data_IF_821057824612
#
_entry.id   IF_821057824612
#
_cell.length_a   1.000
_cell.length_b   1.000
_cell.length_c   1.000
_cell.angle_alpha   90.00
_cell.angle_beta   90.00
_cell.angle_gamma   90.00
#
_symmetry.space_group_name_H-M   'P 1'
#
loop_
_entity.id
_entity.type
_entity.pdbx_description
1 polymer ?
#
# COMPACT_ATOMS: atom_id res chain seq x y z
N UNK A 1 2.09 4.96 15.58
CA UNK A 1 1.42 4.84 16.85
C UNK A 1 2.01 4.57 17.99
N UNK A 2 2.85 4.79 19.22
CA UNK A 2 3.34 4.31 20.35
C UNK A 2 1.83 3.85 21.30
N UNK A 3 1.95 2.76 21.75
CA UNK A 3 0.74 2.81 22.63
C UNK A 3 1.34 1.98 24.15
N UNK A 4 0.95 2.58 25.15
CA UNK A 4 1.23 1.95 26.34
C UNK A 4 0.11 1.29 26.67
N UNK A 5 0.36 -0.38 26.61
CA UNK A 5 -0.08 -1.48 27.41
C UNK A 5 -0.55 -1.51 28.54
N UNK A 6 0.00 -0.23 29.37
CA UNK A 6 -0.30 -0.34 30.97
C UNK A 6 -1.31 0.64 31.12
N UNK A 7 -1.42 2.05 30.85
CA UNK A 7 -2.51 3.12 30.70
C UNK A 7 -3.31 2.64 30.36
N UNK A 8 -3.31 2.38 28.62
CA UNK A 8 -4.03 1.72 27.92
C UNK A 8 -4.67 3.53 27.06
N UNK A 9 -3.47 3.76 27.01
CA UNK A 9 -3.39 5.31 26.50
C UNK A 9 -2.26 5.38 25.11
N UNK A 10 -2.89 6.15 24.20
CA UNK A 10 -2.10 6.60 23.13
C UNK A 10 -0.94 7.36 23.45
N UNK A 11 0.49 6.60 23.49
CA UNK A 11 1.49 7.89 23.99
C UNK A 11 2.26 8.61 23.15
N UNK A 12 1.67 8.29 21.78
CA UNK A 12 2.19 9.55 20.70
C UNK A 12 2.56 8.93 19.47
N UNK A 13 2.42 9.47 18.47
CA UNK A 13 3.20 9.17 17.18
C UNK A 13 4.41 9.62 16.83
N UNK A 14 4.67 8.57 16.26
CA UNK A 14 6.60 8.03 16.08
C UNK A 14 6.17 8.00 14.42
N UNK A 15 7.48 8.21 13.66
CA UNK A 15 7.77 8.34 12.19
C UNK A 15 7.26 9.63 12.01
N UNK A 16 8.20 10.65 11.89
CA UNK A 16 8.21 12.51 11.30
C UNK A 16 9.28 12.50 10.13
N UNK A 17 10.30 11.22 10.50
CA UNK A 17 11.48 11.72 9.45
C UNK A 17 11.40 12.06 8.27
N UNK A 18 9.94 12.16 7.47
CA UNK A 18 9.29 12.14 6.23
C UNK A 18 8.32 13.23 6.12
N UNK A 19 7.88 14.03 7.29
CA UNK A 19 6.90 14.96 7.64
C UNK A 19 7.16 16.11 6.72
N UNK A 20 6.87 16.77 5.68
CA UNK A 20 6.84 17.51 4.95
C UNK A 20 5.65 18.29 4.83
N UNK A 21 5.54 19.81 4.45
CA UNK A 21 4.67 20.57 4.27
C UNK A 21 4.34 20.27 2.91
N UNK A 22 2.84 19.74 2.43
CA UNK A 22 2.72 19.04 1.46
C UNK A 22 1.45 19.44 0.53
N UNK A 23 0.95 19.34 -0.59
CA UNK A 23 -0.38 19.61 -0.79
C UNK A 23 -1.25 18.04 -0.30
N UNK A 24 -2.81 18.81 -0.53
CA UNK A 24 -3.53 18.16 0.49
C UNK A 24 -3.90 16.59 -0.32
N UNK A 25 -3.09 16.77 -1.99
CA UNK A 25 -3.42 15.72 -2.63
C UNK A 25 -2.07 14.40 -2.67
N UNK A 26 -1.39 15.09 -1.88
CA UNK A 26 -0.11 13.93 -1.87
C UNK A 26 -0.34 12.63 -0.82
N UNK A 27 -1.49 12.98 -0.09
CA UNK A 27 -1.94 11.13 0.25
C UNK A 27 -2.33 10.32 -1.08
N UNK A 28 -2.81 10.55 -1.80
CA UNK A 28 -3.16 10.30 -2.91
C UNK A 28 -2.06 10.02 -3.91
N UNK A 29 -0.98 10.67 -3.93
CA UNK A 29 0.29 10.36 -4.60
C UNK A 29 1.71 9.91 -3.58
N UNK A 30 0.88 9.66 -2.27
CA UNK A 30 2.09 9.21 -1.35
C UNK A 30 2.62 7.54 -1.94
N UNK A 31 1.68 6.79 -2.23
CA UNK A 31 2.08 5.82 -2.53
C UNK A 31 3.15 5.71 -4.08
N UNK A 32 2.68 6.49 -4.71
CA UNK A 32 3.32 6.24 -5.88
C UNK A 32 4.41 7.44 -6.05
N UNK A 33 4.57 8.29 -5.05
CA UNK A 33 6.25 9.13 -4.55
C UNK A 33 7.08 8.14 -3.48
N UNK A 34 6.14 7.34 -3.22
CA UNK A 34 7.28 6.62 -1.90
C UNK A 34 7.79 5.15 -2.65
N UNK A 35 6.72 4.84 -3.68
CA UNK A 35 6.96 3.30 -4.24
C UNK A 35 8.10 3.78 -6.06
N UNK A 36 8.10 4.90 -6.28
CA UNK A 36 8.08 5.51 -7.66
C UNK A 36 7.41 5.24 -8.79
N UNK A 37 6.21 4.23 -8.51
CA UNK A 37 5.44 3.66 -9.50
C UNK A 37 3.75 4.39 -9.87
N UNK A 38 4.43 5.30 -10.59
CA UNK A 38 2.94 6.39 -10.92
C UNK A 38 2.56 5.97 -12.18
N UNK A 39 2.10 4.45 -12.54
CA UNK A 39 2.12 4.24 -13.83
C UNK A 39 0.53 3.83 -13.54
N UNK A 40 0.17 3.19 -12.53
CA UNK A 40 -1.10 3.05 -12.80
C UNK A 40 -2.38 4.42 -12.15
N UNK A 41 -1.59 5.29 -12.07
CA UNK A 41 -2.41 6.79 -11.49
C UNK A 41 -3.28 7.23 -13.06
N UNK A 42 -4.36 7.45 -12.41
CA UNK A 42 -5.30 7.82 -13.77
C UNK A 42 -5.65 9.22 -13.21
N UNK A 43 -5.44 10.10 -14.44
CA UNK A 43 -4.56 11.35 -14.58
C UNK A 43 -5.87 12.31 -14.70
N UNK A 44 -6.66 11.65 -15.18
CA UNK A 44 -8.26 12.38 -15.79
C UNK A 44 -8.75 12.63 -14.95
N UNK A 45 -8.89 11.72 -13.54
CA UNK A 45 -10.02 12.53 -12.41
C UNK A 45 -9.36 13.28 -11.41
N UNK A 46 -7.73 13.75 -11.56
CA UNK A 46 -7.88 15.39 -10.45
C UNK A 46 -7.56 16.32 -11.62
N UNK A 47 -8.04 16.80 -11.11
CA UNK A 47 -8.45 18.71 -11.56
C UNK A 47 -7.34 19.31 -11.11
N UNK A 48 -6.94 19.16 -10.01
CA UNK A 48 -6.14 20.17 -9.05
C UNK A 48 -4.49 19.45 -8.68
N UNK A 49 -4.46 18.08 -8.92
CA UNK A 49 -3.33 17.26 -8.54
C UNK A 49 -2.90 16.90 -10.11
N UNK A 50 -3.14 17.02 -10.70
CA UNK A 50 -2.46 16.64 -12.09
C UNK A 50 -1.13 17.17 -12.12
N UNK A 51 -0.92 18.09 -11.62
CA UNK A 51 0.13 19.15 -12.28
C UNK A 51 1.55 18.70 -11.10
N UNK A 52 0.79 18.23 -9.85
CA UNK A 52 1.58 17.08 -9.12
C UNK A 52 1.81 15.93 -9.90
N UNK A 53 1.23 15.40 -9.84
CA UNK A 53 1.29 13.74 -10.65
C UNK A 53 2.34 13.86 -12.02
N UNK A 54 2.46 15.40 -12.84
CA UNK A 54 3.00 15.25 -13.86
C UNK A 54 4.87 15.75 -13.32
N UNK A 55 5.06 16.44 -12.27
CA UNK A 55 5.68 16.42 -11.69
C UNK A 55 6.49 15.56 -11.30
N UNK A 56 5.93 14.56 -10.46
CA UNK A 56 6.50 13.37 -9.71
C UNK A 56 6.57 12.36 -10.89
N UNK A 57 6.35 12.21 -12.13
CA UNK A 57 6.51 11.49 -13.15
C UNK A 57 7.66 11.71 -13.88
N UNK A 58 7.63 13.33 -13.70
CA UNK A 58 8.94 13.77 -14.39
C UNK A 58 9.98 13.73 -13.68
N UNK A 59 10.22 13.94 -12.35
CA UNK A 59 11.50 13.71 -11.65
C UNK A 59 11.80 11.90 -11.78
N UNK A 60 11.11 11.19 -11.69
CA UNK A 60 10.83 9.68 -11.93
C UNK A 60 11.33 8.80 -12.73
N UNK A 61 10.63 9.78 -14.19
CA UNK A 61 12.02 9.49 -14.75
C UNK A 61 13.20 10.00 -15.55
N UNK A 62 13.45 10.93 -14.61
CA UNK A 62 14.84 12.07 -14.64
C UNK A 62 15.46 11.08 -13.57
N UNK A 63 15.36 10.25 -12.56
CA UNK A 63 16.05 9.84 -12.19
C UNK A 63 16.32 8.52 -13.04
N UNK A 64 15.46 7.55 -13.23
CA UNK A 64 15.81 6.44 -14.10
C UNK A 64 16.62 6.50 -15.17
N UNK A 65 16.95 7.93 -16.10
CA UNK A 65 17.69 8.53 -16.79
C UNK A 65 18.97 8.42 -16.24
N UNK A 66 18.80 8.64 -15.09
CA UNK A 66 20.55 9.00 -14.74
C UNK A 66 20.84 7.46 -13.70
N UNK A 67 19.99 6.43 -13.91
CA UNK A 67 20.64 5.20 -13.39
C UNK A 67 20.44 4.82 -12.17
N UNK A 68 19.51 5.66 -11.16
CA UNK A 68 18.69 5.53 -10.11
C UNK A 68 17.73 4.35 -10.04
N UNK A 69 18.16 3.35 -9.32
CA UNK A 69 17.30 2.61 -8.71
C UNK A 69 16.17 2.77 -8.08
N UNK A 70 14.20 2.49 -8.39
CA UNK A 70 13.35 2.72 -7.73
C UNK A 70 13.35 1.73 -6.21
N UNK A 71 13.04 2.25 -5.25
CA UNK A 71 12.42 1.12 -4.28
C UNK A 71 11.68 -0.06 -4.83
N UNK A 72 11.29 -0.17 -5.76
CA UNK A 72 10.24 -0.71 -6.68
C UNK A 72 11.04 -1.44 -7.20
N UNK A 73 12.04 -1.24 -7.64
CA UNK A 73 13.39 -2.02 -8.70
C UNK A 73 14.57 -2.93 -7.69
N UNK A 74 14.68 -2.06 -6.31
CA UNK A 74 15.27 -3.02 -5.44
C UNK A 74 14.62 -4.44 -5.00
N UNK A 75 15.78 -5.66 -5.29
CA UNK A 75 15.01 -7.12 -5.21
C UNK A 75 14.73 -7.51 -3.62
N UNK A 76 15.09 -6.92 -2.55
CA UNK A 76 15.12 -7.26 -1.58
C UNK A 76 14.00 -6.43 -0.97
N UNK A 77 13.68 -5.34 -1.39
CA UNK A 77 12.39 -3.90 -1.32
C UNK A 77 11.14 -4.86 -1.97
N UNK A 78 11.06 -5.44 -3.09
CA UNK A 78 10.70 -6.45 -4.03
C UNK A 78 9.84 -7.38 -2.86
N UNK A 79 11.00 -8.39 -3.01
CA UNK A 79 10.38 -9.36 -1.92
C UNK A 79 9.70 -9.09 -0.43
N UNK A 80 10.16 -8.06 0.23
CA UNK A 80 9.53 -7.16 1.32
C UNK A 80 8.21 -7.09 0.86
N UNK A 81 7.98 -6.35 -0.19
CA UNK A 81 6.02 -6.12 -0.30
C UNK A 81 5.82 -7.06 -1.11
N UNK A 82 6.27 -8.56 -1.42
CA UNK A 82 5.68 -9.35 -1.51
C UNK A 82 5.28 -10.02 -0.28
N UNK A 83 6.34 -10.69 0.40
CA UNK A 83 6.12 -10.86 1.91
C UNK A 83 4.67 -10.54 2.73
N UNK A 84 5.13 -8.44 2.41
CA UNK A 84 3.85 -8.02 3.41
C UNK A 84 2.21 -9.15 2.34
N UNK A 85 2.58 -8.90 1.32
CA UNK A 85 0.88 -8.90 0.69
C UNK A 85 0.90 -10.40 0.97
N UNK A 86 1.78 -11.51 1.14
CA UNK A 86 1.31 -12.57 1.48
C UNK A 86 0.55 -12.69 3.23
N UNK A 87 1.81 -12.41 4.22
CA UNK A 87 1.17 -11.93 5.05
C UNK A 87 -0.15 -11.57 5.49
N UNK A 88 -1.00 -10.46 4.47
CA UNK A 88 -2.28 -9.83 4.47
C UNK A 88 -2.79 -11.08 3.94
N UNK A 89 -2.38 -11.35 2.74
CA UNK A 89 -3.45 -12.56 2.26
C UNK A 89 -3.92 -14.09 3.08
N UNK A 90 -2.49 -13.82 3.81
CA UNK A 90 -2.71 -15.50 5.27
C UNK A 90 -3.87 -15.28 6.24
N UNK A 91 -4.10 -13.68 6.81
CA UNK A 91 -4.57 -13.84 7.55
C UNK A 91 -5.90 -12.38 7.12
N UNK A 92 -6.64 -12.18 6.34
CA UNK A 92 -7.56 -11.49 5.82
C UNK A 92 -7.88 -10.69 7.12
N UNK A 93 -8.30 -9.75 7.41
CA UNK A 93 -8.60 -9.20 8.36
C UNK A 93 -9.95 -8.76 7.71
N UNK A 94 -10.35 -9.02 7.36
CA UNK A 94 -11.67 -8.90 7.00
C UNK A 94 -12.46 -10.47 7.20
N UNK A 95 -11.75 -11.63 6.97
CA UNK A 95 -12.36 -12.81 7.18
C UNK A 95 -12.15 -13.47 8.96
N UNK A 96 -11.13 -12.79 9.50
CA UNK A 96 -10.65 -13.01 10.61
C UNK A 96 -11.14 -12.84 11.78
N UNK A 97 -11.60 -11.39 11.80
CA UNK A 97 -12.78 -10.69 12.76
C UNK A 97 -14.24 -10.88 13.25
N UNK A 98 -14.36 -11.13 13.45
CA UNK A 98 -15.92 -11.61 14.13
C UNK A 98 -16.44 -10.36 13.89
N UNK A 99 -15.96 -8.79 13.79
CA UNK A 99 -17.22 -7.88 13.38
C UNK A 99 -17.49 -7.94 12.16
N UNK A 100 -16.57 -8.25 11.20
CA UNK A 100 -16.64 -7.79 9.80
C UNK A 100 -17.45 -9.36 9.23
N UNK A 101 -17.13 -10.50 9.95
CA UNK A 101 -18.43 -11.54 9.99
C UNK A 101 -20.05 -11.35 10.04
N UNK A 102 -20.18 -10.90 10.74
CA UNK A 102 -21.14 -10.58 11.41
C UNK A 102 -22.10 -9.84 10.65
N UNK A 103 -21.83 -8.93 9.70
CA UNK A 103 -21.99 -8.14 8.71
C UNK A 103 -22.15 -9.14 7.59
N UNK A 104 -22.15 -10.03 7.23
CA UNK A 104 -21.99 -10.77 6.08
C UNK A 104 -23.04 -11.97 6.07
N UNK A 105 -23.43 -12.21 5.17
CA UNK A 105 -23.99 -13.09 4.56
C UNK A 105 -23.19 -14.94 4.46
N UNK A 106 -23.42 -15.65 4.75
CA UNK A 106 -22.67 -16.97 4.51
C UNK A 106 -22.14 -16.97 3.69
N UNK A 107 -22.63 -17.25 2.76
CA UNK A 107 -22.70 -16.92 1.00
C UNK A 107 -21.88 -15.81 0.57
N UNK A 108 -21.85 -14.94 1.23
CA UNK A 108 -20.68 -13.24 1.04
C UNK A 108 -19.47 -13.69 1.87
N UNK A 109 -19.36 -14.69 2.97
CA UNK A 109 -18.18 -15.70 3.45
C UNK A 109 -17.66 -16.12 2.59
N UNK A 110 -18.65 -17.12 2.01
CA UNK A 110 -17.82 -18.35 1.22
C UNK A 110 -17.19 -17.86 0.14
N UNK A 111 -17.65 -16.74 -1.06
CA UNK A 111 -17.09 -16.09 -2.14
C UNK A 111 -15.75 -15.06 -1.41
N UNK A 112 -15.84 -14.58 -0.29
CA UNK A 112 -14.77 -13.78 0.00
C UNK A 112 -13.59 -14.86 0.22
N UNK A 113 -13.87 -15.90 1.04
CA UNK A 113 -12.47 -17.25 1.06
C UNK A 113 -12.46 -17.50 -0.38
N UNK A 114 -13.31 -17.90 -1.24
CA UNK A 114 -12.78 -18.06 -2.70
C UNK A 114 -11.96 -17.11 -3.01
N UNK A 115 -12.46 -15.96 -3.30
CA UNK A 115 -11.39 -14.77 -3.57
C UNK A 115 -9.86 -14.72 -2.90
N UNK A 116 -10.24 -14.73 -1.62
CA UNK A 116 -8.52 -14.57 -0.61
C UNK A 116 -7.91 -15.93 -1.07
N UNK A 117 -8.82 -17.15 -1.33
CA UNK A 117 -7.87 -18.29 -1.42
C UNK A 117 -7.03 -18.37 -3.23
N UNK A 118 -7.79 -17.92 -3.95
CA UNK A 118 -7.50 -17.43 -5.10
C UNK A 118 -5.60 -16.33 -5.05
N UNK A 119 -6.05 -15.25 -4.83
CA UNK A 119 -5.12 -14.22 -4.53
C UNK A 119 -3.99 -14.19 -3.41
N UNK A 120 -4.12 -15.81 -2.90
CA UNK A 120 -3.10 -16.46 -2.43
C UNK A 120 -2.19 -17.45 -3.08
N UNK A 121 -3.22 -17.99 -3.81
CA UNK A 121 -2.39 -19.29 -4.65
C UNK A 121 -1.46 -18.59 -5.83
N UNK A 122 -2.26 -17.36 -6.18
CA UNK A 122 -1.16 -16.33 -7.15
C UNK A 122 -0.11 -15.68 -6.82
N UNK A 123 0.02 -14.88 -5.91
CA UNK A 123 0.99 -14.66 -4.72
C UNK A 123 2.34 -15.74 -4.64
N UNK A 124 1.58 -16.74 -4.05
CA UNK A 124 2.76 -17.85 -4.17
C UNK A 124 3.23 -18.23 -5.42
N UNK A 125 2.55 -18.61 -7.06
CA UNK A 125 3.02 -19.08 -7.61
C UNK A 125 4.11 -17.54 -7.95
N UNK A 126 3.90 -16.76 -7.72
CA UNK A 126 4.73 -15.28 -8.37
C UNK A 126 6.48 -15.58 -7.49
N UNK A 127 6.27 -16.02 -6.47
CA UNK A 127 7.36 -16.27 -5.48
C UNK A 127 8.25 -17.66 -5.80
N UNK A 128 7.94 -18.78 -6.13
CA UNK A 128 8.37 -19.69 -6.46
C UNK A 128 9.45 -19.82 -7.81
#
# INVERSE_FOLDING_TARGET
MLFDADSKKITGPVDFDLASISHPAEDLLAEAVLTGGCDGVDVTSLSDEREALLTARAFDMAARNRGLLRPSNVPDVCAMGMLVQLLEQLAPSKLTRERFLKRKTADEIAVARQSAREALEKTLAELM
#
